data_IF_820822106776
#
_entry.id   IF_820822106776
#
_cell.length_a   1.000
_cell.length_b   1.000
_cell.length_c   1.000
_cell.angle_alpha   90.00
_cell.angle_beta   90.00
_cell.angle_gamma   90.00
#
_symmetry.space_group_name_H-M   'P 1'
#
loop_
_entity.id
_entity.type
_entity.pdbx_description
1 polymer ?
#
# COMPACT_ATOMS: atom_id res chain seq x y z
N UNK A 1 20.04 39.98 44.69
CA UNK A 1 19.42 39.10 43.96
C UNK A 1 20.97 37.77 44.41
N UNK A 2 20.44 36.52 44.98
CA UNK A 2 21.81 35.72 45.03
C UNK A 2 22.09 34.48 43.94
N UNK A 3 23.47 33.92 43.76
CA UNK A 3 24.00 33.82 42.62
C UNK A 3 23.12 31.73 42.00
N UNK A 4 22.35 31.49 43.58
CA UNK A 4 21.17 30.70 43.44
C UNK A 4 19.70 31.08 42.41
N UNK A 5 19.30 32.05 42.71
CA UNK A 5 18.44 32.76 42.48
C UNK A 5 18.05 33.05 40.37
N UNK A 6 19.72 33.45 39.89
CA UNK A 6 20.13 33.50 38.58
C UNK A 6 20.34 32.18 38.27
N UNK A 7 20.59 31.50 38.78
CA UNK A 7 20.66 30.01 37.84
C UNK A 7 19.49 29.33 38.03
N UNK A 8 18.56 29.55 38.92
CA UNK A 8 16.93 28.81 38.89
C UNK A 8 16.54 29.42 37.83
N UNK A 9 16.66 30.78 37.80
CA UNK A 9 15.96 31.81 36.52
C UNK A 9 16.89 31.44 35.25
N UNK A 10 18.15 30.73 35.34
CA UNK A 10 18.29 30.51 33.47
C UNK A 10 18.06 28.77 33.16
N UNK A 11 17.64 28.83 34.33
CA UNK A 11 16.90 26.51 34.49
C UNK A 11 16.03 26.83 33.64
N UNK A 12 15.08 27.33 34.52
CA UNK A 12 13.40 27.31 34.17
C UNK A 12 13.37 28.06 32.73
N UNK A 13 14.28 28.92 31.98
CA UNK A 13 13.97 29.35 30.70
C UNK A 13 14.90 28.48 30.24
N UNK A 14 15.53 27.46 30.13
CA UNK A 14 16.35 26.02 29.45
C UNK A 14 15.24 25.44 29.40
N UNK A 15 14.43 24.91 30.27
CA UNK A 15 13.17 24.41 30.95
C UNK A 15 11.72 24.62 29.49
N UNK A 16 11.95 25.80 29.53
CA UNK A 16 10.49 26.69 28.81
C UNK A 16 11.08 26.52 27.52
N UNK A 17 12.32 26.49 26.93
CA UNK A 17 12.90 26.31 25.56
C UNK A 17 12.96 24.39 25.17
N UNK A 18 12.82 23.55 26.20
CA UNK A 18 12.89 22.22 25.76
C UNK A 18 11.70 21.63 25.97
N UNK A 19 10.45 22.53 26.37
CA UNK A 19 9.42 22.22 26.74
C UNK A 19 8.46 22.50 25.14
N UNK A 20 9.19 23.30 24.48
CA UNK A 20 8.81 23.74 23.22
C UNK A 20 8.90 23.36 22.15
N UNK A 21 10.74 22.60 22.24
CA UNK A 21 10.97 22.06 21.66
C UNK A 21 10.27 20.64 21.27
N UNK A 22 10.06 20.40 22.69
CA UNK A 22 9.58 19.01 22.76
C UNK A 22 7.81 18.91 21.94
N UNK A 23 7.02 19.84 21.91
CA UNK A 23 5.91 20.15 21.57
C UNK A 23 6.13 20.00 20.05
N UNK A 24 7.24 20.62 19.55
CA UNK A 24 7.66 20.35 18.12
C UNK A 24 7.97 19.29 17.51
N UNK A 25 8.67 18.41 18.56
CA UNK A 25 8.99 17.40 17.79
C UNK A 25 7.77 16.15 17.66
N UNK A 26 6.61 16.47 18.76
CA UNK A 26 5.97 15.56 18.92
C UNK A 26 4.42 16.16 17.41
N UNK A 27 4.65 16.94 17.19
CA UNK A 27 4.18 17.68 16.13
C UNK A 27 4.61 16.79 15.11
N UNK A 28 5.97 17.20 14.62
CA UNK A 28 6.27 16.75 13.66
C UNK A 28 6.39 14.85 13.37
N UNK A 29 6.73 14.47 14.47
CA UNK A 29 5.97 12.61 15.12
C UNK A 29 4.81 12.20 14.55
N UNK A 30 3.76 13.19 14.22
CA UNK A 30 2.33 12.92 13.84
C UNK A 30 2.29 13.33 12.63
N UNK A 31 3.04 14.28 12.01
CA UNK A 31 3.27 14.69 10.48
C UNK A 31 3.29 13.53 9.91
N UNK A 32 4.46 12.74 10.51
CA UNK A 32 5.36 11.76 9.53
C UNK A 32 4.82 10.36 9.67
N UNK A 33 3.95 9.92 10.89
CA UNK A 33 3.23 9.02 10.84
C UNK A 33 1.63 8.86 9.67
N UNK A 34 1.25 10.07 9.18
CA UNK A 34 -0.08 10.24 8.50
C UNK A 34 0.46 10.20 7.13
N UNK A 35 1.81 11.06 7.09
CA UNK A 35 2.25 10.34 5.74
C UNK A 35 2.67 8.99 4.95
N UNK A 36 3.04 8.65 6.73
CA UNK A 36 3.33 7.23 6.26
C UNK A 36 1.89 6.18 5.93
N UNK A 37 1.32 6.64 6.68
CA UNK A 37 -0.19 6.44 6.39
C UNK A 37 -0.40 6.16 5.12
N UNK A 38 -0.46 7.12 4.73
CA UNK A 38 -0.97 7.92 3.09
C UNK A 38 -0.03 6.93 1.99
N UNK A 39 0.92 7.39 2.27
CA UNK A 39 2.11 6.27 1.49
C UNK A 39 1.51 4.48 1.32
N UNK A 40 1.53 3.83 2.69
CA UNK A 40 0.98 2.60 2.64
C UNK A 40 -0.36 2.44 1.63
N UNK A 41 -1.57 3.67 1.99
CA UNK A 41 -2.67 3.21 1.67
C UNK A 41 -2.59 3.46 -0.07
N UNK A 42 -1.66 4.36 -1.08
CA UNK A 42 -1.32 4.74 -1.88
C UNK A 42 -0.64 2.75 -2.58
N UNK A 43 0.12 2.84 -2.10
CA UNK A 43 1.06 1.46 -2.19
C UNK A 43 0.09 0.06 -2.39
N UNK A 44 -0.70 0.19 -1.62
CA UNK A 44 -1.99 -0.89 -1.41
C UNK A 44 -2.90 -0.79 -2.73
N UNK A 45 -3.46 0.41 -3.26
CA UNK A 45 -4.14 0.21 -4.14
C UNK A 45 -3.31 0.17 -5.56
N UNK A 46 -2.04 0.29 -5.73
CA UNK A 46 -1.09 -0.37 -6.87
C UNK A 46 -0.95 -2.00 -7.05
N UNK A 47 -1.03 -2.21 -5.95
CA UNK A 47 -0.86 -3.85 -5.69
C UNK A 47 -2.46 -4.24 -6.24
N UNK A 48 -3.40 -3.77 -5.49
CA UNK A 48 -5.02 -4.09 -6.04
C UNK A 48 -5.59 -4.03 -7.41
N UNK A 49 -4.29 -3.16 -7.65
CA UNK A 49 -4.89 -2.66 -9.51
C UNK A 49 -4.03 -4.08 -10.19
N UNK A 50 -2.90 -4.56 -10.18
CA UNK A 50 -2.32 -5.68 -10.30
C UNK A 50 -3.07 -6.44 -10.91
N UNK A 51 -3.83 -6.81 -8.98
CA UNK A 51 -4.32 -8.11 -9.22
C UNK A 51 -5.59 -7.91 -9.98
N UNK A 52 -5.99 -7.04 -10.04
CA UNK A 52 -7.59 -7.16 -11.01
C UNK A 52 -6.80 -6.79 -12.14
N UNK A 53 -5.92 -6.28 -12.61
CA UNK A 53 -5.63 -6.97 -14.16
C UNK A 53 -5.32 -8.44 -14.17
N UNK A 54 -4.57 -8.82 -13.32
CA UNK A 54 -4.08 -10.18 -13.09
C UNK A 54 -5.46 -11.05 -13.75
N UNK A 55 -6.30 -11.02 -13.07
CA UNK A 55 -7.63 -11.66 -12.24
C UNK A 55 -8.43 -11.48 -13.78
N UNK A 56 -8.47 -10.28 -14.54
CA UNK A 56 -9.31 -10.12 -15.59
C UNK A 56 -8.49 -10.85 -17.15
N UNK A 57 -7.01 -11.04 -17.28
CA UNK A 57 -6.51 -11.69 -17.77
C UNK A 57 -6.01 -13.09 -17.99
N UNK A 58 -6.66 -13.82 -16.54
CA UNK A 58 -6.68 -14.91 -16.13
C UNK A 58 -8.01 -15.45 -16.68
N UNK A 59 -9.37 -14.74 -16.50
CA UNK A 59 -10.62 -15.18 -17.36
C UNK A 59 -10.39 -14.96 -18.25
N UNK A 60 -9.98 -14.61 -19.42
CA UNK A 60 -9.70 -14.13 -20.73
C UNK A 60 -9.06 -15.74 -21.46
N UNK A 61 -7.97 -16.05 -21.04
CA UNK A 61 -7.10 -17.17 -20.84
C UNK A 61 -7.79 -18.76 -20.82
N UNK A 62 -8.69 -18.56 -19.86
CA UNK A 62 -9.73 -19.45 -19.13
C UNK A 62 -11.00 -19.62 -20.56
N UNK A 63 -11.40 -18.49 -20.38
CA UNK A 63 -12.61 -18.90 -21.66
C UNK A 63 -11.88 -19.13 -23.01
N UNK A 64 -11.00 -18.77 -23.17
CA UNK A 64 -9.87 -19.05 -24.67
C UNK A 64 -10.02 -20.64 -24.42
N UNK A 65 -9.60 -20.63 -23.61
CA UNK A 65 -9.02 -22.11 -23.51
C UNK A 65 -10.25 -23.14 -23.45
N UNK A 66 -11.18 -22.97 -22.74
CA UNK A 66 -12.68 -23.91 -22.97
C UNK A 66 -12.94 -23.96 -24.05
N UNK A 67 -13.57 -22.90 -25.10
CA UNK A 67 -13.37 -22.57 -26.73
C UNK A 67 -12.70 -23.09 -27.52
N UNK A 68 -11.53 -23.12 -27.35
CA UNK A 68 -10.68 -24.05 -28.08
C UNK A 68 -10.55 -25.68 -27.75
N UNK A 69 -10.72 -25.58 -26.61
CA UNK A 69 -10.80 -27.18 -26.32
C UNK A 69 -12.42 -27.79 -26.86
N UNK A 70 -13.59 -27.17 -26.89
CA UNK A 70 -14.75 -27.36 -27.57
C UNK A 70 -13.93 -27.96 -28.78
N UNK A 71 -13.96 -26.81 -29.38
CA UNK A 71 -13.65 -26.77 -31.01
C UNK A 71 -12.69 -28.19 -31.40
N UNK A 72 -12.03 -28.51 -30.70
CA UNK A 72 -10.68 -29.73 -30.79
C UNK A 72 -11.62 -30.80 -30.80
N UNK A 73 -12.62 -31.11 -29.51
CA UNK A 73 -13.90 -32.05 -29.53
C UNK A 73 -14.19 -32.45 -30.78
N UNK A 74 -15.32 -31.23 -30.81
CA UNK A 74 -15.97 -31.03 -32.10
C UNK A 74 -15.14 -31.55 -33.38
N UNK A 75 -14.11 -31.10 -33.76
CA UNK A 75 -13.31 -31.45 -34.91
C UNK A 75 -13.11 -33.31 -35.08
N UNK A 76 -12.88 -33.77 -33.43
CA UNK A 76 -12.55 -35.05 -33.43
C UNK A 76 -13.81 -35.95 -33.27
N UNK A 77 -14.89 -35.65 -32.98
CA UNK A 77 -16.08 -35.85 -33.43
C UNK A 77 -16.32 -36.16 -34.90
N UNK A 78 -16.48 -35.08 -35.62
CA UNK A 78 -16.53 -35.32 -36.41
C UNK A 78 -15.96 -35.77 -37.77
N UNK A 79 -14.68 -36.03 -37.53
CA UNK A 79 -13.57 -36.92 -38.05
C UNK A 79 -14.02 -38.48 -38.62
N UNK A 80 -14.21 -38.63 -37.26
CA UNK A 80 -14.71 -39.84 -36.80
C UNK A 80 -15.79 -40.53 -37.37
N UNK A 81 -16.57 -39.48 -37.82
CA UNK A 81 -18.51 -39.58 -38.39
C UNK A 81 -18.11 -40.14 -40.19
N UNK A 82 -16.76 -39.96 -40.44
CA UNK A 82 -16.17 -39.95 -41.88
C UNK A 82 -15.79 -41.05 -42.57
N UNK A 83 -15.57 -41.80 -41.39
CA UNK A 83 -14.71 -43.19 -42.00
C UNK A 83 -15.41 -44.41 -41.37
N UNK A 84 -16.33 -44.65 -42.09
CA UNK A 84 -17.40 -45.51 -41.14
C UNK A 84 -18.34 -46.11 -42.43
#
# INVERSE_FOLDING_TARGET
MSKFDLLVGEQLKTMDRLLELQGEVERCQRIERELERLQSEDRLKVVQGEIQEMKRELYLIQTMFEEQTEEVIRSYKSNTVKGG
#
